data_IF_542084632632
#
_entry.id   IF_542084632632
#
_cell.length_a   1.000
_cell.length_b   1.000
_cell.length_c   1.000
_cell.angle_alpha   90.00
_cell.angle_beta   90.00
_cell.angle_gamma   90.00
#
_symmetry.space_group_name_H-M   'P 1'
#
loop_
_entity.id
_entity.type
_entity.pdbx_description
1 polymer ?
#
# COMPACT_ATOMS: atom_id res chain seq x y z
N UNK A 1 -34.00 33.65 18.60
CA UNK A 1 -33.41 33.20 17.35
C UNK A 1 -31.67 33.44 17.50
N UNK A 2 -31.03 32.33 16.61
CA UNK A 2 -31.30 30.92 16.49
C UNK A 2 -30.84 30.19 17.68
N UNK A 3 -31.35 28.91 16.88
CA UNK A 3 -30.65 27.42 17.59
C UNK A 3 -29.76 26.86 16.61
N UNK A 4 -28.74 26.49 17.50
CA UNK A 4 -27.72 24.76 16.49
C UNK A 4 -27.28 24.16 17.48
N UNK A 5 -27.81 23.17 17.70
CA UNK A 5 -26.92 21.84 18.49
C UNK A 5 -25.87 21.52 17.55
N UNK A 6 -24.99 21.12 19.12
CA UNK A 6 -24.05 20.15 18.16
C UNK A 6 -23.69 18.83 19.67
N UNK A 7 -24.12 18.07 19.97
CA UNK A 7 -24.17 16.85 20.33
C UNK A 7 -22.49 16.25 19.91
N UNK A 8 -22.23 15.71 21.46
CA UNK A 8 -21.55 14.89 21.69
C UNK A 8 -20.38 14.21 20.69
N UNK A 9 -18.89 14.52 21.12
CA UNK A 9 -18.31 13.72 20.74
C UNK A 9 -17.49 13.19 22.12
N UNK A 10 -17.92 12.73 22.92
CA UNK A 10 -17.67 11.79 23.63
C UNK A 10 -17.90 10.25 24.22
N UNK A 11 -17.50 9.40 23.18
CA UNK A 11 -17.43 7.81 22.80
C UNK A 11 -16.63 7.71 21.59
N UNK A 12 -15.19 7.44 22.03
CA UNK A 12 -14.98 5.95 22.46
C UNK A 12 -13.86 5.83 23.37
N UNK A 13 -14.45 5.67 24.82
CA UNK A 13 -13.16 5.42 25.46
C UNK A 13 -12.59 3.96 24.87
N UNK A 14 -11.48 3.88 25.74
CA UNK A 14 -10.83 2.24 26.62
C UNK A 14 -11.50 1.34 26.04
N UNK A 15 -10.74 0.58 24.62
CA UNK A 15 -10.68 -0.75 24.86
C UNK A 15 -9.53 -1.59 25.47
N UNK A 16 -9.21 -1.06 26.41
CA UNK A 16 -8.07 -1.37 27.77
C UNK A 16 -8.29 -3.05 27.04
N UNK A 17 -6.80 -4.20 26.92
CA UNK A 17 -6.03 -5.09 27.60
C UNK A 17 -7.36 -6.37 27.81
N UNK A 18 -7.24 -7.09 26.64
CA UNK A 18 -8.03 -8.54 26.82
C UNK A 18 -6.99 -9.02 26.20
N UNK A 19 -6.05 -9.89 27.04
CA UNK A 19 -4.89 -10.71 26.01
C UNK A 19 -6.31 -11.83 25.97
N UNK A 20 -6.01 -12.45 25.04
CA UNK A 20 -6.97 -14.51 24.45
C UNK A 20 -6.18 -15.31 23.52
N UNK A 21 -5.54 -16.63 23.93
CA UNK A 21 -4.76 -17.11 22.53
C UNK A 21 -5.96 -17.54 21.72
N UNK A 22 -5.93 -16.41 20.39
CA UNK A 22 -5.90 -16.88 19.48
C UNK A 22 -5.07 -16.32 18.46
N UNK A 23 -4.78 -17.78 17.37
CA UNK A 23 -4.04 -17.24 16.61
C UNK A 23 -5.00 -15.92 15.35
N UNK A 24 -4.25 -15.05 15.25
CA UNK A 24 -5.02 -14.02 14.68
C UNK A 24 -5.70 -14.40 13.35
N UNK A 25 -6.93 -14.15 13.76
CA UNK A 25 -8.04 -14.73 12.64
C UNK A 25 -7.75 -13.71 11.84
N UNK A 26 -6.82 -13.77 10.35
CA UNK A 26 -6.43 -12.88 9.88
C UNK A 26 -7.93 -12.22 9.26
N UNK A 27 -8.17 -11.10 9.91
CA UNK A 27 -9.19 -10.43 9.18
C UNK A 27 -9.42 -10.30 7.82
N UNK A 28 -10.47 -10.88 7.85
CA UNK A 28 -10.89 -10.98 6.20
C UNK A 28 -11.05 -9.64 5.65
N UNK A 29 -10.43 -8.88 5.52
CA UNK A 29 -10.74 -7.27 5.16
C UNK A 29 -11.13 -7.70 3.69
N UNK A 30 -12.40 -6.99 3.48
CA UNK A 30 -13.22 -6.94 2.27
C UNK A 30 -12.14 -6.27 0.58
N UNK A 31 -11.95 -6.84 0.19
CA UNK A 31 -10.98 -5.97 -1.01
C UNK A 31 -11.94 -5.09 -1.51
N UNK A 32 -13.38 -4.13 -1.10
CA UNK A 32 -13.79 -3.43 -1.79
C UNK A 32 -13.55 -2.10 -0.57
N UNK A 33 -12.64 -2.40 0.78
CA UNK A 33 -12.07 -1.49 1.68
C UNK A 33 -11.24 -0.82 0.81
N UNK A 34 -10.34 -1.59 0.51
CA UNK A 34 -9.27 -1.12 -0.12
C UNK A 34 -9.31 -0.51 -1.33
N UNK A 35 -10.45 -0.67 -2.21
CA UNK A 35 -10.70 0.35 -3.38
C UNK A 35 -11.32 1.43 -3.49
N UNK A 36 -12.24 1.46 -1.70
CA UNK A 36 -12.66 3.16 -1.65
C UNK A 36 -11.49 3.93 -0.74
N UNK A 37 -10.68 3.27 0.19
CA UNK A 37 -9.24 3.87 0.31
C UNK A 37 -8.67 4.11 -0.70
N UNK A 38 -8.12 4.17 -1.98
CA UNK A 38 -7.38 4.21 -2.78
C UNK A 38 -8.11 5.17 -4.18
N UNK A 39 -9.08 5.97 -3.15
CA UNK A 39 -10.04 6.76 -4.19
C UNK A 39 -10.03 7.73 -3.13
N UNK A 40 -9.65 7.59 -2.31
CA UNK A 40 -9.85 8.67 -0.85
C UNK A 40 -9.19 9.98 -1.18
N UNK A 41 -9.93 11.16 -0.91
CA UNK A 41 -8.99 12.55 -1.00
C UNK A 41 -8.28 12.69 0.00
N UNK A 42 -7.76 11.90 0.67
CA UNK A 42 -6.88 12.08 1.79
C UNK A 42 -5.47 11.16 1.31
N UNK A 43 -4.57 11.90 0.72
CA UNK A 43 -3.31 11.53 0.32
C UNK A 43 -2.70 10.61 1.16
N UNK A 44 -2.40 10.58 2.39
CA UNK A 44 -2.06 9.45 3.48
C UNK A 44 -3.22 8.49 3.66
N UNK A 45 -4.39 8.74 3.21
CA UNK A 45 -5.26 7.19 3.63
C UNK A 45 -4.91 6.65 1.99
N UNK A 46 -4.46 7.02 1.02
CA UNK A 46 -4.07 6.44 -0.07
C UNK A 46 -2.67 5.88 -0.35
N UNK A 47 -2.27 6.37 0.00
CA UNK A 47 -0.57 5.80 0.33
C UNK A 47 -0.33 4.46 1.27
N UNK A 48 -0.99 5.03 2.74
CA UNK A 48 -0.90 3.69 3.73
C UNK A 48 -1.92 2.79 3.04
N UNK A 49 -2.83 2.99 2.41
CA UNK A 49 -3.49 1.93 1.58
C UNK A 49 -2.96 0.99 0.61
N UNK A 50 -1.74 1.90 -0.54
CA UNK A 50 -1.00 1.00 -1.35
C UNK A 50 -0.23 0.02 -0.74
N UNK A 51 0.70 0.69 0.46
CA UNK A 51 1.33 -0.08 1.37
C UNK A 51 0.54 -1.53 2.06
N UNK A 52 -0.71 -1.30 2.37
CA UNK A 52 -1.30 -2.11 3.02
C UNK A 52 -1.92 -3.19 1.93
N UNK A 53 -2.07 -2.99 0.86
CA UNK A 53 -2.17 -3.84 -0.53
C UNK A 53 -1.23 -4.71 -0.66
N UNK A 54 0.31 -4.03 -0.88
CA UNK A 54 1.26 -5.37 -0.77
C UNK A 54 1.24 -6.46 0.26
N UNK A 55 0.98 -6.12 1.74
CA UNK A 55 1.17 -6.49 3.12
C UNK A 55 0.20 -7.99 2.66
N UNK A 56 -1.32 -7.22 2.20
CA UNK A 56 -2.63 -8.13 1.87
C UNK A 56 -1.94 -9.43 1.01
N UNK A 57 -1.40 -9.25 -0.33
CA UNK A 57 -0.91 -9.89 -1.21
C UNK A 57 0.28 -10.94 -0.74
N UNK A 58 1.10 -10.45 0.24
CA UNK A 58 1.93 -11.10 0.92
C UNK A 58 1.47 -12.46 1.69
N UNK A 59 0.63 -11.99 2.34
CA UNK A 59 -0.35 -12.63 3.29
C UNK A 59 -1.36 -13.80 2.67
N UNK A 60 -1.86 -13.60 1.37
CA UNK A 60 -3.42 -13.79 0.95
C UNK A 60 -3.01 -13.40 -0.61
N UNK A 61 -1.61 -14.74 -0.94
CA UNK A 61 -1.45 -14.33 -2.27
C UNK A 61 -2.49 -14.92 -3.48
N UNK A 62 -3.31 -15.35 -3.01
CA UNK A 62 -4.82 -16.46 -4.01
C UNK A 62 -6.05 -15.55 -3.96
N UNK A 63 -5.99 -14.12 -3.32
CA UNK A 63 -7.16 -13.71 -3.40
C UNK A 63 -7.28 -12.74 -4.33
N UNK A 64 -8.20 -12.72 -5.23
CA UNK A 64 -8.50 -11.70 -6.05
C UNK A 64 -8.01 -10.18 -6.19
N UNK A 65 -7.11 -9.71 -6.71
CA UNK A 65 -6.21 -8.75 -6.55
C UNK A 65 -6.83 -7.82 -7.96
N UNK A 66 -7.80 -8.27 -9.22
CA UNK A 66 -7.44 -7.35 -10.50
C UNK A 66 -8.56 -6.29 -10.53
N UNK A 67 -9.48 -5.94 -9.19
CA UNK A 67 -10.00 -4.53 -9.46
C UNK A 67 -8.73 -3.57 -8.92
N UNK A 68 -8.00 -3.92 -7.62
CA UNK A 68 -7.03 -3.18 -7.03
C UNK A 68 -6.03 -3.43 -7.78
N UNK A 69 -5.20 -4.02 -8.97
CA UNK A 69 -4.25 -3.82 -9.59
C UNK A 69 -4.57 -2.59 -10.59
N UNK A 70 -5.77 -2.90 -11.38
CA UNK A 70 -6.63 -1.80 -12.13
C UNK A 70 -6.51 -0.40 -11.52
N UNK A 71 -6.64 0.00 -10.63
CA UNK A 71 -6.86 0.61 -9.41
C UNK A 71 -5.33 1.60 -9.19
N UNK A 72 -4.42 0.62 -8.71
CA UNK A 72 -3.05 1.08 -8.67
C UNK A 72 -2.59 1.58 -9.99
N UNK A 73 -3.11 0.95 -11.39
CA UNK A 73 -2.47 1.44 -12.83
C UNK A 73 -3.36 3.07 -12.74
N UNK A 74 -4.47 2.84 -12.13
CA UNK A 74 -4.83 4.62 -12.64
C UNK A 74 -4.07 5.56 -11.79
N UNK A 75 -4.01 5.60 -10.72
CA UNK A 75 -2.99 6.34 -9.93
C UNK A 75 -1.22 6.21 -10.23
N UNK A 76 -0.96 5.32 -11.37
CA UNK A 76 0.46 5.51 -11.40
C UNK A 76 0.03 6.65 -12.69
N UNK A 77 -0.90 6.98 -13.09
CA UNK A 77 -1.35 7.76 -14.54
C UNK A 77 -1.89 8.69 -14.40
N UNK A 78 -3.09 9.01 -13.58
CA UNK A 78 -3.24 9.98 -12.74
C UNK A 78 -3.43 10.79 -11.86
N UNK A 79 -2.47 10.31 -10.75
CA UNK A 79 -2.30 10.97 -9.40
C UNK A 79 -1.74 12.14 -9.76
N UNK A 80 -2.00 13.50 -9.49
CA UNK A 80 -1.50 14.92 -8.96
C UNK A 80 0.39 14.76 -8.61
N UNK A 81 0.39 13.54 -7.20
CA UNK A 81 1.55 13.78 -6.30
C UNK A 81 2.43 12.59 -6.87
N UNK A 82 3.50 12.61 -7.29
CA UNK A 82 4.56 11.99 -7.84
C UNK A 82 5.32 10.93 -7.10
N UNK A 83 4.62 11.20 -5.88
CA UNK A 83 5.25 9.75 -5.06
C UNK A 83 4.09 8.90 -5.20
N UNK A 84 2.81 9.11 -4.94
CA UNK A 84 1.98 8.25 -5.20
C UNK A 84 1.51 7.73 -6.31
N UNK A 85 2.17 8.33 -7.10
CA UNK A 85 2.33 7.58 -9.04
C UNK A 85 2.95 6.75 -8.49
N UNK A 86 4.84 7.16 -8.29
CA UNK A 86 5.96 5.89 -8.17
C UNK A 86 5.20 5.20 -6.98
N UNK A 87 4.30 4.69 -6.30
CA UNK A 87 4.33 3.92 -4.88
C UNK A 87 3.67 3.08 -5.66
N UNK A 88 1.78 3.85 -6.20
CA UNK A 88 1.51 2.97 -6.89
C UNK A 88 2.08 1.69 -8.19
N UNK A 89 2.90 2.48 -8.78
CA UNK A 89 3.16 1.47 -9.85
C UNK A 89 3.76 0.61 -9.25
N UNK A 90 4.65 0.72 -8.07
CA UNK A 90 5.49 -0.63 -7.48
C UNK A 90 4.37 -1.61 -6.76
N UNK A 91 3.49 -0.88 -6.44
CA UNK A 91 2.54 -1.98 -6.02
C UNK A 91 1.68 -2.99 -6.85
N UNK A 92 1.36 -2.49 -7.87
CA UNK A 92 0.91 -2.91 -9.01
C UNK A 92 1.92 -3.65 -9.83
N UNK A 93 3.09 -3.56 -9.61
CA UNK A 93 3.98 -4.19 -9.92
C UNK A 93 4.11 -5.32 -9.47
N UNK A 94 4.29 -5.39 -7.77
CA UNK A 94 4.18 -6.32 -6.98
C UNK A 94 3.09 -7.25 -7.06
N UNK A 95 1.84 -6.92 -7.17
CA UNK A 95 0.82 -7.54 -7.21
C UNK A 95 1.26 -8.36 -8.45
N UNK A 96 1.34 -7.94 -9.56
CA UNK A 96 1.62 -9.21 -11.00
C UNK A 96 2.52 -9.69 -10.99
N UNK A 97 4.00 -9.37 -10.45
CA UNK A 97 5.90 -10.13 -10.74
C UNK A 97 6.17 -10.54 -8.98
N UNK A 98 5.67 -10.25 -7.65
CA UNK A 98 5.81 -9.72 -6.81
C UNK A 98 7.02 -11.03 -6.36
N UNK A 99 6.98 -12.61 -6.85
CA UNK A 99 8.36 -13.39 -6.64
C UNK A 99 9.04 -12.84 -6.85
N UNK A 100 9.02 -11.79 -8.10
CA UNK A 100 10.92 -11.23 -8.03
C UNK A 100 10.98 -10.16 -7.36
N UNK A 101 10.41 -9.57 -6.33
CA UNK A 101 10.80 -8.88 -5.55
C UNK A 101 11.12 -9.31 -4.09
N UNK A 102 12.87 -9.93 -4.13
CA UNK A 102 13.33 -10.75 -3.33
C UNK A 102 14.07 -9.68 -2.05
N UNK A 103 13.53 -8.40 -2.16
CA UNK A 103 13.54 -7.45 -0.91
C UNK A 103 12.58 -7.15 -0.02
N UNK A 104 11.39 -8.19 -0.61
CA UNK A 104 10.27 -8.28 0.49
C UNK A 104 10.41 -9.89 1.05
N UNK A 105 10.76 -10.03 2.47
CA UNK A 105 10.90 -10.79 3.22
C UNK A 105 9.48 -11.25 4.03
N UNK A 106 9.00 -11.78 3.85
CA UNK A 106 7.85 -12.34 4.71
C UNK A 106 8.03 -13.04 6.59
N UNK A 107 9.36 -12.86 6.55
CA UNK A 107 10.55 -13.36 8.06
C UNK A 107 10.72 -11.77 8.73
N UNK A 108 10.12 -10.96 8.26
CA UNK A 108 10.18 -9.65 8.85
C UNK A 108 9.08 -9.44 10.02
N UNK A 109 7.93 -9.96 9.36
CA UNK A 109 6.77 -10.04 10.35
C UNK A 109 7.22 -11.26 11.60
N UNK A 110 7.70 -12.49 11.65
CA UNK A 110 7.74 -13.07 12.20
C UNK A 110 9.11 -13.07 13.36
N UNK A 111 9.84 -11.96 13.01
CA UNK A 111 10.85 -11.28 13.80
C UNK A 111 9.75 -10.03 14.55
N UNK A 112 9.14 -9.73 14.74
CA UNK A 112 7.96 -8.41 14.83
C UNK A 112 8.18 -7.39 14.53
N UNK A 113 8.96 -7.38 13.58
CA UNK A 113 8.91 -5.75 12.77
C UNK A 113 8.38 -5.38 11.85
N UNK A 114 7.68 -3.66 12.59
CA UNK A 114 6.55 -3.14 11.76
C UNK A 114 6.96 -3.27 9.97
N UNK A 115 6.24 -3.92 9.50
CA UNK A 115 5.98 -3.96 7.99
C UNK A 115 6.24 -3.27 7.40
N UNK A 116 4.80 -1.76 7.85
CA UNK A 116 4.32 -1.06 7.03
C UNK A 116 5.47 0.04 7.15
N UNK A 117 5.83 0.07 8.06
CA UNK A 117 7.56 0.64 8.05
C UNK A 117 8.20 0.66 7.68
N UNK A 118 8.95 -0.48 7.06
CA UNK A 118 9.94 -1.17 6.62
C UNK A 118 9.33 -0.56 4.58
N UNK A 119 8.00 -1.51 4.44
CA UNK A 119 7.77 -1.12 3.42
C UNK A 119 7.64 0.53 2.74
N UNK A 120 6.93 1.14 3.65
CA UNK A 120 7.27 2.64 3.60
C UNK A 120 8.71 3.44 3.10
N UNK A 121 9.78 3.15 3.95
CA UNK A 121 11.24 3.48 4.37
C UNK A 121 11.90 2.90 2.61
N UNK A 122 11.11 1.64 2.70
CA UNK A 122 12.44 0.97 1.45
C UNK A 122 11.60 1.79 -0.09
N UNK A 123 10.20 2.14 0.43
CA UNK A 123 9.53 2.49 -1.15
C UNK A 123 10.18 4.05 -1.27
N UNK A 124 10.05 4.56 -0.47
CA UNK A 124 10.50 6.40 0.01
C UNK A 124 12.16 6.09 -0.89
N UNK A 125 13.16 5.49 0.04
CA UNK A 125 14.19 5.15 -0.45
C UNK A 125 14.41 4.93 -2.24
N UNK A 126 13.75 4.32 -2.83
CA UNK A 126 13.55 3.68 -3.75
C UNK A 126 13.44 4.84 -5.03
N UNK A 127 12.21 5.91 -4.63
CA UNK A 127 11.37 6.99 -4.97
C UNK A 127 12.79 8.36 -5.19
N UNK A 128 13.66 8.57 -3.76
CA UNK A 128 14.33 9.40 -3.52
C UNK A 128 15.63 9.13 -4.57
N UNK A 129 15.95 8.04 -4.78
CA UNK A 129 17.13 7.13 -5.62
C UNK A 129 16.38 7.37 -7.07
N UNK A 130 15.57 7.41 -7.60
CA UNK A 130 14.77 7.67 -8.61
C UNK A 130 15.44 9.08 -9.23
N UNK A 131 14.60 10.01 -7.93
CA UNK A 131 14.88 11.09 -8.32
C UNK A 131 16.16 11.78 -8.55
N UNK A 132 17.57 11.37 -7.66
CA UNK A 132 18.49 11.56 -7.51
C UNK A 132 19.50 11.13 -9.14
N UNK A 133 19.02 9.89 -9.65
CA UNK A 133 19.50 9.37 -11.22
C UNK A 133 18.75 8.75 -11.72
N UNK A 134 17.96 9.59 -12.68
CA UNK A 134 16.89 9.09 -13.58
C UNK A 134 16.84 7.66 -14.47
N UNK A 135 18.24 8.22 -15.06
CA UNK A 135 18.81 7.18 -15.76
C UNK A 135 18.95 5.75 -15.63
N UNK A 136 19.37 5.82 -14.16
CA UNK A 136 19.42 3.84 -13.87
C UNK A 136 18.29 3.33 -13.54
N UNK A 137 16.79 4.03 -14.32
CA UNK A 137 15.59 3.12 -13.85
C UNK A 137 15.69 3.09 -16.04
N UNK A 138 15.91 4.04 -16.49
CA UNK A 138 15.61 4.03 -17.82
C UNK A 138 16.34 3.36 -19.14
N UNK A 139 17.54 3.01 -18.36
CA UNK A 139 18.74 1.85 -19.10
C UNK A 139 17.70 0.83 -19.66
N UNK A 140 16.73 0.37 -18.91
CA UNK A 140 15.98 -0.83 -19.31
C UNK A 140 15.15 -0.97 -21.28
N UNK A 141 14.91 0.43 -21.50
CA UNK A 141 14.05 0.40 -22.83
C UNK A 141 15.10 0.31 -23.82
N UNK A 142 15.94 0.46 -24.36
CA UNK A 142 16.97 1.04 -25.14
C UNK A 142 17.34 -0.18 -25.76
N UNK A 143 17.38 -1.66 -25.62
CA UNK A 143 17.63 -2.22 -26.39
C UNK A 143 17.13 -2.52 -27.33
N UNK A 144 17.28 -2.12 -29.23
CA UNK A 144 16.84 -2.43 -30.06
C UNK A 144 16.83 -3.83 -30.27
N UNK A 145 15.35 -4.18 -30.05
CA UNK A 145 15.11 -5.48 -31.04
C UNK A 145 15.71 -6.17 -31.71
N UNK A 146 16.62 -6.89 -31.52
CA UNK A 146 17.90 -7.38 -32.67
C UNK A 146 16.98 -7.99 -33.24
N UNK A 147 16.73 -7.58 -34.82
CA UNK A 147 16.42 -8.42 -36.01
C UNK A 147 16.63 -9.52 -36.40
#
# INVERSE_FOLDING_TARGET
MKKLNLVVFSAILMSGLVFGQNEPKAMEIAPDVYLANLSHENPGIVESTIINVMILKLYQPEKDFEKISKKLDELTLESADESTRFKAFVAASYIKYGQDFNWIKKDLFERGEDLHENFYARMQEMYDDLKKSPETYLSASDEPAKK
#
